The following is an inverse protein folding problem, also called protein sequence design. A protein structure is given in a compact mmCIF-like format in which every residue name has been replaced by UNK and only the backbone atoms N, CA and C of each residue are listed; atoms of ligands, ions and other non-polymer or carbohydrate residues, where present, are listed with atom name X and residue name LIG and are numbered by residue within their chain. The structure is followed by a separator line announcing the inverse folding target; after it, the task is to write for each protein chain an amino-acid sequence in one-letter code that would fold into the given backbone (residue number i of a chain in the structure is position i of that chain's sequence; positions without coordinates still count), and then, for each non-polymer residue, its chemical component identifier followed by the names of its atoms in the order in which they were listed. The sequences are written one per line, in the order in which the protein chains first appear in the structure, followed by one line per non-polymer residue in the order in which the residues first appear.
data_IF_510468610951
#
_entry.id   IF_510468610951
#
_cell.length_a   1.000
_cell.length_b   1.000
_cell.length_c   1.000
_cell.angle_alpha   90.00
_cell.angle_beta   90.00
_cell.angle_gamma   90.00
#
_symmetry.space_group_name_H-M   'P 1'
#
loop_
_entity.id
_entity.type
_entity.pdbx_description
1 polymer ?
#
# COMPACT_ATOMS: atom_id res chain seq x y z
N UNK A 1 10.22 -10.44 -0.10
CA UNK A 1 8.93 -10.23 -0.28
C UNK A 1 8.53 -10.50 0.93
N UNK A 2 8.09 -9.77 1.74
CA UNK A 2 7.16 -10.67 3.24
C UNK A 2 6.22 -11.48 2.85
N UNK A 3 6.02 -12.90 3.54
CA UNK A 3 4.89 -13.78 3.21
C UNK A 3 3.33 -12.99 3.79
N UNK A 4 2.33 -14.05 3.35
CA UNK A 4 1.13 -13.37 3.94
C UNK A 4 0.66 -13.55 5.38
N UNK A 5 1.97 -14.60 6.17
CA UNK A 5 1.48 -15.09 7.15
C UNK A 5 2.62 -13.98 8.21
N UNK A 6 3.36 -13.64 7.70
CA UNK A 6 4.20 -12.48 8.27
C UNK A 6 3.33 -11.02 8.23
N UNK A 7 2.92 -10.85 7.23
CA UNK A 7 1.51 -9.37 7.49
C UNK A 7 0.47 -9.69 8.19
N UNK A 8 -0.08 -11.01 8.16
CA UNK A 8 -1.24 -10.61 8.98
C UNK A 8 -0.71 -10.75 10.33
N UNK A 9 0.24 -11.48 10.74
CA UNK A 9 1.12 -11.37 12.04
C UNK A 9 1.22 -9.98 12.56
N UNK A 10 2.08 -9.24 10.98
CA UNK A 10 2.15 -7.81 12.08
C UNK A 10 1.17 -7.02 11.95
N UNK A 11 0.03 -7.34 10.86
CA UNK A 11 -1.14 -6.30 11.07
C UNK A 11 -1.98 -6.83 12.11
N UNK A 12 -2.18 -7.63 12.53
CA UNK A 12 -2.98 -8.25 14.00
C UNK A 12 -1.81 -7.39 15.59
N UNK A 13 -0.52 -7.68 15.23
CA UNK A 13 -0.06 -6.52 16.64
C UNK A 13 -0.19 -5.44 16.34
N UNK A 14 -0.32 -4.61 15.12
CA UNK A 14 -0.90 -3.51 15.07
C UNK A 14 -2.47 -3.06 15.29
N UNK A 15 -3.55 -3.63 15.69
CA UNK A 15 -5.29 -3.83 16.25
C UNK A 15 -4.53 -4.58 18.05
N UNK A 16 -3.35 -4.52 18.45
CA UNK A 16 -3.78 -5.01 19.50
C UNK A 16 -3.72 -3.27 20.63
N UNK A 17 -4.06 -3.39 21.21
CA UNK A 17 -3.85 -2.51 22.34
C UNK A 17 -2.47 -1.94 22.79
N UNK A 18 -2.13 -0.51 22.51
CA UNK A 18 -1.22 -0.15 22.57
C UNK A 18 -1.30 1.02 23.76
N UNK A 19 -0.39 1.35 24.68
CA UNK A 19 0.00 2.54 25.12
C UNK A 19 0.18 4.18 25.02
N UNK A 20 -0.47 4.82 25.29
CA UNK A 20 -0.22 6.32 24.57
C UNK A 20 0.18 6.89 25.52
N UNK A 21 1.04 8.01 25.50
CA UNK A 21 1.81 8.67 26.57
C UNK A 21 2.04 10.41 25.45
N UNK A 22 1.53 11.03 26.30
CA UNK A 22 1.31 12.59 26.22
C UNK A 22 2.63 13.43 26.33
N UNK A 23 3.50 14.21 25.59
CA UNK A 23 4.68 14.92 25.67
C UNK A 23 4.57 15.98 24.77
N UNK A 24 5.08 17.36 25.62
CA UNK A 24 5.04 18.46 24.31
C UNK A 24 3.93 19.03 23.81
N UNK A 25 2.75 18.20 24.06
CA UNK A 25 1.84 18.94 22.90
C UNK A 25 1.53 17.71 22.17
N UNK A 26 2.39 16.65 21.93
CA UNK A 26 1.77 15.59 21.07
C UNK A 26 1.56 14.21 21.83
N UNK A 27 0.84 13.21 21.01
CA UNK A 27 1.08 11.85 21.80
C UNK A 27 1.60 10.51 21.17
N UNK A 28 2.45 9.86 21.46
CA UNK A 28 3.44 9.20 21.29
C UNK A 28 3.02 7.39 21.66
N UNK A 29 2.90 6.33 20.71
CA UNK A 29 3.07 5.26 21.40
C UNK A 29 4.40 4.91 22.28
N UNK A 30 3.37 3.93 23.25
CA UNK A 30 4.54 3.32 24.00
C UNK A 30 5.87 2.90 23.06
N UNK A 31 5.67 1.74 22.47
CA UNK A 31 6.47 0.88 22.26
C UNK A 31 6.76 1.49 20.38
N UNK A 32 8.24 1.32 20.21
CA UNK A 32 8.64 1.16 18.88
C UNK A 32 7.93 0.82 17.61
N UNK A 33 7.40 1.01 16.15
CA UNK A 33 7.05 0.30 15.56
C UNK A 33 8.32 0.16 14.49
N UNK A 34 9.27 -1.08 14.25
CA UNK A 34 10.47 -1.21 13.46
C UNK A 34 11.24 -0.30 13.88
N UNK A 35 11.34 -0.40 14.95
CA UNK A 35 12.63 0.59 15.78
C UNK A 35 11.75 2.41 15.48
N UNK A 36 10.64 2.62 15.16
CA UNK A 36 10.54 4.01 14.90
C UNK A 36 9.73 4.42 15.88
N UNK A 37 9.82 5.56 16.66
CA UNK A 37 8.78 6.18 17.45
C UNK A 37 7.72 6.77 16.53
N UNK A 38 5.93 6.81 16.75
CA UNK A 38 5.07 6.59 15.94
C UNK A 38 4.23 8.20 17.02
N UNK A 39 4.28 9.17 16.67
CA UNK A 39 3.75 10.37 17.01
C UNK A 39 1.89 11.15 16.30
N UNK A 40 1.85 11.46 16.88
CA UNK A 40 0.56 12.28 16.60
C UNK A 40 0.29 13.52 17.28
N UNK A 41 -0.53 14.54 16.43
CA UNK A 41 -0.84 15.25 17.48
C UNK A 41 -2.28 15.43 18.33
N UNK A 42 -3.15 14.03 18.30
CA UNK A 42 -3.71 13.41 19.20
C UNK A 42 -3.79 12.08 19.18
N UNK A 43 -4.29 11.52 20.64
CA UNK A 43 -4.28 10.21 20.64
C UNK A 43 -5.19 9.46 19.79
N UNK A 44 -6.56 9.89 19.73
CA UNK A 44 -7.32 9.70 18.54
C UNK A 44 -6.88 9.19 17.04
N UNK A 45 -6.19 10.23 16.49
CA UNK A 45 -5.28 10.31 15.16
C UNK A 45 -4.80 9.21 15.42
N UNK A 46 -3.46 8.80 16.21
CA UNK A 46 -2.35 8.29 16.61
C UNK A 46 -3.37 6.74 16.46
N UNK A 47 -4.40 6.21 17.46
CA UNK A 47 -5.06 5.08 17.38
C UNK A 47 -5.21 4.79 15.93
N UNK A 48 -5.86 5.80 15.42
CA UNK A 48 -7.01 5.39 14.23
C UNK A 48 -5.82 5.06 13.04
N UNK A 49 -4.60 6.15 12.83
CA UNK A 49 -3.52 5.80 12.26
C UNK A 49 -3.31 4.56 11.85
N UNK A 50 -2.86 3.58 13.00
CA UNK A 50 -2.17 2.71 13.38
C UNK A 50 -3.16 1.17 12.86
N UNK A 51 -4.78 1.96 12.83
CA UNK A 51 -5.56 0.74 12.85
C UNK A 51 -6.19 1.03 11.67
N UNK A 52 -5.96 1.70 10.52
CA UNK A 52 -5.39 1.88 9.26
C UNK A 52 -4.38 1.36 8.52
N UNK A 53 -2.83 1.40 8.99
CA UNK A 53 -2.00 0.69 9.03
C UNK A 53 -2.21 -0.51 8.40
N UNK A 54 -2.71 -1.10 9.76
CA UNK A 54 -2.99 -2.68 10.13
C UNK A 54 -3.72 -2.86 8.62
N UNK A 55 -5.29 -2.23 8.47
CA UNK A 55 -5.52 -2.74 7.84
C UNK A 55 -5.48 -2.24 6.30
N UNK A 56 -4.07 -1.81 5.77
CA UNK A 56 -3.63 -1.36 4.53
C UNK A 56 -2.14 -2.97 4.24
N UNK A 57 -1.88 -3.27 5.55
CA UNK A 57 -0.75 -4.03 5.87
C UNK A 57 -1.80 -5.26 5.94
N UNK A 58 -2.99 -5.87 6.44
CA UNK A 58 -3.90 -7.16 5.86
C UNK A 58 -4.87 -6.69 5.86
N UNK A 59 -5.23 -6.10 4.39
CA UNK A 59 -6.55 -5.97 4.40
C UNK A 59 -7.48 -7.07 4.04
N UNK A 60 -8.67 -7.55 5.21
CA UNK A 60 -9.90 -8.86 5.41
C UNK A 60 -9.71 -8.47 3.76
N UNK A 61 -10.07 -9.62 3.72
CA UNK A 61 -10.38 -10.49 2.14
C UNK A 61 -10.51 -9.50 0.96
N UNK A 62 -9.81 -8.20 0.31
CA UNK A 62 -9.96 -7.62 -0.29
C UNK A 62 -9.29 -7.60 -1.58
N UNK A 63 -9.73 -8.25 -2.82
CA UNK A 63 -9.17 -9.13 -3.83
C UNK A 63 -8.94 -7.48 -4.86
N UNK A 64 -8.03 -7.18 -5.42
CA UNK A 64 -8.43 -6.61 -6.58
C UNK A 64 -7.51 -7.19 -7.82
N UNK A 65 -9.27 -6.86 -8.63
CA UNK A 65 -9.41 -7.80 -10.27
C UNK A 65 -8.34 -6.49 -10.83
N UNK A 66 -7.86 -6.95 -11.70
CA UNK A 66 -7.02 -6.45 -12.95
C UNK A 66 -8.35 -5.99 -14.16
N UNK A 67 -8.44 -4.90 -14.37
CA UNK A 67 -8.97 -4.36 -15.70
C UNK A 67 -8.35 -4.85 -17.31
N UNK A 68 -9.31 -5.59 -18.39
CA UNK A 68 -8.73 -6.05 -19.46
C UNK A 68 -8.57 -5.02 -20.34
N UNK A 69 -8.63 -3.57 -19.80
CA UNK A 69 -7.77 -2.25 -20.47
C UNK A 69 -6.31 -2.06 -20.35
N UNK A 70 -5.78 -2.75 -21.00
CA UNK A 70 -4.19 -2.04 -21.33
C UNK A 70 -4.28 -0.58 -22.10
N UNK A 71 -3.67 0.57 -21.12
CA UNK A 71 -3.40 1.84 -21.52
C UNK A 71 -1.89 2.21 -21.72
N UNK A 72 -1.19 2.30 -23.17
CA UNK A 72 -0.18 2.70 -23.16
C UNK A 72 0.10 4.58 -22.91
N UNK A 73 0.46 4.85 -21.65
CA UNK A 73 0.40 6.01 -21.75
C UNK A 73 2.03 6.52 -23.15
N UNK A 74 1.42 6.41 -24.27
CA UNK A 74 2.43 7.73 -24.83
C UNK A 74 2.11 9.30 -24.66
N UNK A 75 3.48 9.01 -23.87
CA UNK A 75 3.24 11.15 -23.33
C UNK A 75 3.57 11.13 -24.97
N UNK A 76 2.58 12.75 -25.45
CA UNK A 76 2.46 13.19 -26.44
C UNK A 76 4.02 14.00 -26.86
N UNK A 77 4.61 13.78 -26.28
CA UNK A 77 5.85 15.07 -26.33
C UNK A 77 7.42 14.36 -25.72
N UNK A 78 7.51 12.69 -25.50
CA UNK A 78 8.84 12.26 -25.60
C UNK A 78 8.95 11.98 -26.78
N UNK A 79 9.99 12.43 -26.90
CA UNK A 79 10.65 11.62 -27.95
C UNK A 79 10.82 10.12 -28.05
N UNK A 80 10.59 9.55 -29.28
CA UNK A 80 10.53 8.26 -29.42
C UNK A 80 12.66 7.92 -29.68
N UNK A 81 13.14 7.77 -28.62
CA UNK A 81 14.09 7.21 -28.18
C UNK A 81 14.49 6.15 -29.41
N UNK A 82 15.19 5.85 -30.26
CA UNK A 82 15.55 4.59 -31.42
C UNK A 82 16.06 3.35 -30.07
N UNK A 83 15.51 2.23 -30.09
CA UNK A 83 15.66 0.99 -29.47
C UNK A 83 15.54 0.65 -27.99
N UNK A 84 15.76 1.68 -26.99
CA UNK A 84 15.88 1.13 -25.40
C UNK A 84 14.58 1.72 -24.91
N UNK A 85 13.33 2.72 -25.66
CA UNK A 85 12.27 2.55 -24.68
C UNK A 85 11.81 1.65 -23.69
N UNK A 86 11.36 2.05 -22.24
CA UNK A 86 10.98 0.73 -22.08
C UNK A 86 9.29 1.46 -21.99
N UNK A 87 8.17 0.76 -22.31
CA UNK A 87 7.08 0.99 -22.54
C UNK A 87 6.53 0.73 -21.51
N UNK A 88 6.26 1.92 -20.47
CA UNK A 88 5.46 1.78 -19.01
C UNK A 88 4.06 1.67 -19.55
N UNK A 89 3.61 0.16 -19.36
CA UNK A 89 2.38 -0.23 -19.46
C UNK A 89 1.74 0.29 -18.51
N UNK A 90 0.03 0.53 -18.43
CA UNK A 90 -0.89 1.08 -16.88
C UNK A 90 -1.96 0.73 -17.50
N UNK A 91 -2.04 -0.70 -15.80
CA UNK A 91 -3.30 -1.44 -16.23
C UNK A 91 -4.47 -0.66 -14.91
N UNK A 92 -6.03 -0.18 -15.36
CA UNK A 92 -6.82 -0.46 -14.11
C UNK A 92 -7.07 -0.77 -13.25
N UNK A 93 -7.20 -1.11 -11.85
CA UNK A 93 -7.44 -2.27 -11.29
C UNK A 93 -8.99 -1.89 -10.69
N UNK A 94 -9.82 -2.70 -10.32
CA UNK A 94 -11.41 -2.50 -9.82
C UNK A 94 -11.41 -1.58 -8.58
N UNK A 95 -10.42 -1.38 -7.71
CA UNK A 95 -10.30 -0.24 -7.07
C UNK A 95 -10.23 1.21 -7.37
N UNK A 96 -10.34 1.56 -9.01
CA UNK A 96 -10.70 3.13 -9.79
C UNK A 96 -8.91 3.49 -9.58
N UNK A 97 -7.51 2.58 -9.17
CA UNK A 97 -6.39 3.05 -8.72
C UNK A 97 -6.12 2.36 -10.43
N UNK A 98 -4.66 2.95 -10.79
CA UNK A 98 -4.07 2.13 -11.85
C UNK A 98 -2.70 2.27 -11.67
N UNK A 99 -2.25 1.15 -12.03
CA UNK A 99 -0.71 0.40 -11.83
C UNK A 99 0.06 0.62 -12.57
N UNK A 100 1.33 0.54 -12.84
CA UNK A 100 2.29 1.32 -13.50
C UNK A 100 3.35 -0.25 -14.04
N UNK A 101 3.16 -0.88 -14.68
CA UNK A 101 4.34 -2.14 -14.60
C UNK A 101 5.40 -1.90 -15.49
N UNK A 102 6.30 -1.74 -14.53
CA UNK A 102 7.97 -2.07 -15.23
C UNK A 102 7.99 -3.46 -15.45
N UNK A 103 8.58 -4.06 -16.68
CA UNK A 103 8.79 -4.98 -17.17
C UNK A 103 7.40 -6.52 -17.04
N UNK A 104 6.51 -6.01 -17.34
CA UNK A 104 5.34 -6.87 -17.49
C UNK A 104 5.07 -7.61 -15.87
N UNK A 105 5.61 -6.79 -14.96
CA UNK A 105 5.32 -7.88 -13.46
C UNK A 105 4.69 -7.26 -12.71
N UNK A 106 3.68 -8.23 -12.47
CA UNK A 106 2.35 -7.47 -11.47
C UNK A 106 2.55 -7.45 -9.88
N UNK A 107 2.15 -6.45 -9.43
CA UNK A 107 2.32 -6.39 -7.95
C UNK A 107 1.76 -7.60 -7.76
N UNK A 108 1.91 -8.26 -6.20
CA UNK A 108 0.95 -8.95 -5.48
C UNK A 108 -0.05 -8.37 -5.21
N UNK A 109 0.05 -6.88 -4.83
CA UNK A 109 -0.71 -6.22 -3.93
C UNK A 109 -0.80 -4.66 -4.32
N UNK A 110 -1.95 -4.09 -4.23
CA UNK A 110 -2.10 -3.12 -4.96
C UNK A 110 -1.74 -2.16 -3.82
N UNK A 111 -0.73 -0.92 -4.67
CA UNK A 111 -0.03 0.39 -4.13
C UNK A 111 -0.56 0.56 -3.14
N UNK A 112 -1.98 1.56 -3.73
CA UNK A 112 -2.88 2.43 -3.38
C UNK A 112 -4.33 1.65 -2.35
N UNK A 113 -4.21 0.46 -2.05
CA UNK A 113 -5.68 0.21 -1.35
C UNK A 113 -5.45 -0.95 -0.60
N UNK A 114 -3.89 -1.31 -0.75
CA UNK A 114 -3.48 -2.48 -0.64
C UNK A 114 -3.96 -4.54 -0.62
N UNK A 115 -5.07 -4.36 -1.07
CA UNK A 115 -6.03 -5.60 -2.01
C UNK A 115 -4.76 -6.39 -2.54
N UNK A 116 -5.19 -7.79 -2.56
CA UNK A 116 -4.39 -8.66 -2.90
C UNK A 116 -4.46 -8.57 -4.66
N UNK A 117 -4.01 -8.28 -5.71
CA UNK A 117 -4.43 -8.28 -7.27
C UNK A 117 -4.37 -9.90 -7.31
N UNK A 118 -5.78 -9.93 -8.18
CA UNK A 118 -5.83 -11.19 -8.42
C UNK A 118 -6.15 -11.05 -10.14
N UNK A 119 -6.08 -12.48 -10.65
CA UNK A 119 -6.15 -12.67 -12.01
C UNK A 119 -7.50 -13.52 -12.31
N UNK A 120 -8.65 -13.19 -11.93
CA UNK A 120 -10.00 -13.92 -12.12
C UNK A 120 -10.33 -13.19 -13.68
N UNK A 121 -10.26 -13.81 -14.84
CA UNK A 121 -10.18 -13.34 -16.17
C UNK A 121 -11.93 -13.07 -16.63
#
# INVERSE_FOLDING_TARGET
MPTNDERREVAARLREPFDVLPQGGYYHASHTLFGMGLYASSEGALRLGVRRLADLIAPEERTCERGIEMFSHAYPNEIVCDSDCVSTYVFPLTCGHEVELLENKWPSYCPHCGARVINDA
#
